data_IF_204476244946
#
_entry.id   IF_204476244946
#
_cell.length_a   1.000
_cell.length_b   1.000
_cell.length_c   1.000
_cell.angle_alpha   90.00
_cell.angle_beta   90.00
_cell.angle_gamma   90.00
#
_symmetry.space_group_name_H-M   'P 1'
#
loop_
_entity.id
_entity.type
_entity.pdbx_description
1 polymer ?
#
# COMPACT_ATOMS: atom_id res chain seq x y z
N UNK A 1 -45.64 -21.22 64.91
CA UNK A 1 -44.49 -20.70 64.89
C UNK A 1 -43.97 -21.56 63.63
N UNK A 2 -43.97 -21.24 62.12
CA UNK A 2 -43.12 -21.45 61.52
C UNK A 2 -42.71 -20.59 60.83
N UNK A 3 -41.21 -20.70 60.40
CA UNK A 3 -40.40 -19.50 59.14
C UNK A 3 -40.31 -20.43 58.28
N UNK A 4 -40.92 -19.24 57.51
CA UNK A 4 -40.21 -19.57 55.89
C UNK A 4 -39.29 -18.52 55.56
N UNK A 5 -38.51 -19.49 54.92
CA UNK A 5 -36.93 -19.15 54.25
C UNK A 5 -37.00 -18.50 53.06
N UNK A 6 -36.97 -17.43 52.56
CA UNK A 6 -37.41 -17.16 51.01
C UNK A 6 -36.22 -17.97 50.12
N UNK A 7 -35.76 -18.68 49.44
CA UNK A 7 -34.37 -18.45 49.22
C UNK A 7 -34.77 -17.12 47.68
N UNK A 8 -34.02 -16.26 48.07
CA UNK A 8 -33.84 -15.30 46.64
C UNK A 8 -32.68 -15.75 45.67
N UNK A 9 -32.96 -16.40 44.56
CA UNK A 9 -32.30 -16.79 43.80
C UNK A 9 -31.70 -15.76 42.57
N UNK A 10 -30.43 -15.46 42.49
CA UNK A 10 -29.96 -13.97 42.30
C UNK A 10 -29.50 -14.88 40.58
N UNK A 11 -30.06 -14.43 40.07
CA UNK A 11 -29.72 -14.34 38.40
C UNK A 11 -28.91 -13.69 38.02
N UNK A 12 -27.57 -14.23 38.33
CA UNK A 12 -26.54 -13.43 37.23
C UNK A 12 -26.81 -14.03 35.44
N UNK A 13 -27.07 -12.77 35.29
CA UNK A 13 -27.06 -12.51 33.79
C UNK A 13 -25.58 -11.65 33.35
N UNK A 14 -24.70 -13.13 32.93
CA UNK A 14 -23.85 -12.85 32.19
C UNK A 14 -23.82 -11.97 30.91
N UNK A 15 -24.64 -10.64 31.14
CA UNK A 15 -24.18 -10.28 29.14
C UNK A 15 -22.88 -10.26 29.02
N UNK A 16 -22.42 -11.35 28.01
CA UNK A 16 -21.25 -11.58 26.99
C UNK A 16 -21.57 -10.54 26.20
N UNK A 17 -21.27 -9.14 26.67
CA UNK A 17 -20.92 -7.82 25.43
C UNK A 17 -19.88 -8.15 24.85
N UNK A 18 -19.88 -8.73 23.65
CA UNK A 18 -18.93 -8.88 22.82
C UNK A 18 -18.09 -7.38 22.52
N UNK A 19 -17.15 -6.97 23.66
CA UNK A 19 -16.14 -5.98 23.80
C UNK A 19 -15.38 -6.14 21.71
N UNK A 20 -15.98 -6.09 21.05
CA UNK A 20 -14.75 -5.43 19.91
C UNK A 20 -13.26 -5.23 20.79
N UNK A 21 -12.54 -5.40 20.76
CA UNK A 21 -10.80 -5.38 20.97
C UNK A 21 -10.39 -4.05 20.40
N UNK A 22 -10.76 -2.93 20.60
CA UNK A 22 -10.23 -1.37 20.01
C UNK A 22 -8.69 -1.41 20.02
N UNK A 23 -8.19 -2.04 20.69
CA UNK A 23 -6.96 -2.09 20.74
C UNK A 23 -6.13 -3.46 20.86
N UNK A 24 -4.89 -4.18 20.04
CA UNK A 24 -4.16 -4.52 20.70
C UNK A 24 -2.49 -4.66 20.99
N UNK A 25 -2.17 -5.14 21.58
CA UNK A 25 -0.36 -4.94 22.08
C UNK A 25 0.06 -6.31 21.84
N UNK A 26 1.17 -6.32 20.87
CA UNK A 26 1.38 -7.53 20.52
C UNK A 26 3.25 -7.38 20.89
N UNK A 27 3.26 -8.29 22.26
CA UNK A 27 4.32 -8.09 23.05
C UNK A 27 5.96 -8.79 22.57
N UNK A 28 5.60 -9.37 21.26
CA UNK A 28 6.74 -9.70 20.41
C UNK A 28 6.43 -10.69 18.98
N UNK A 29 7.37 -10.05 17.97
CA UNK A 29 7.12 -11.02 16.92
C UNK A 29 7.97 -12.22 16.55
N UNK A 30 8.02 -13.46 17.92
CA UNK A 30 8.87 -14.19 17.35
C UNK A 30 9.31 -15.04 16.46
N UNK A 31 7.73 -15.78 15.60
CA UNK A 31 7.55 -16.71 14.81
C UNK A 31 8.03 -16.36 13.19
N UNK A 32 9.19 -16.82 12.84
CA UNK A 32 9.71 -16.34 11.60
C UNK A 32 10.19 -17.19 10.58
N UNK A 33 9.71 -17.20 9.59
CA UNK A 33 9.89 -18.23 8.66
C UNK A 33 10.81 -18.13 7.71
N UNK A 34 12.22 -18.21 7.20
CA UNK A 34 12.87 -18.12 6.27
C UNK A 34 12.29 -18.33 4.96
N UNK A 35 12.18 -17.47 3.86
CA UNK A 35 11.95 -17.71 2.69
C UNK A 35 12.74 -17.12 1.53
N UNK A 36 14.07 -16.72 1.45
CA UNK A 36 14.84 -16.48 0.74
C UNK A 36 15.29 -17.32 -0.47
N UNK A 37 15.34 -18.85 -0.03
CA UNK A 37 15.51 -19.99 -1.23
C UNK A 37 14.24 -20.33 -1.74
N UNK A 38 13.11 -19.53 -1.23
CA UNK A 38 11.85 -19.54 -2.28
C UNK A 38 11.70 -18.44 -3.04
N UNK A 39 12.17 -17.26 -3.00
CA UNK A 39 12.35 -16.37 -3.82
C UNK A 39 12.56 -16.65 -5.27
N UNK A 40 11.73 -16.44 -6.08
CA UNK A 40 12.39 -16.57 -7.71
C UNK A 40 12.84 -15.08 -8.32
N UNK A 41 13.63 -15.16 -8.66
CA UNK A 41 14.31 -13.99 -9.47
C UNK A 41 13.80 -14.14 -10.80
N UNK A 42 13.43 -12.72 -11.25
CA UNK A 42 13.02 -11.96 -12.69
C UNK A 42 14.00 -11.02 -13.22
N UNK A 43 14.42 -11.74 -14.23
CA UNK A 43 16.01 -10.88 -15.13
C UNK A 43 14.56 -10.26 -15.82
N UNK A 44 15.06 -9.02 -16.20
CA UNK A 44 14.54 -7.82 -17.23
C UNK A 44 15.74 -7.66 -18.06
N UNK A 45 16.42 -7.46 -17.75
CA UNK A 45 18.19 -7.07 -18.19
C UNK A 45 18.13 -7.12 -19.88
N UNK A 46 17.94 -8.11 -20.41
CA UNK A 46 17.30 -8.09 -21.65
C UNK A 46 16.83 -7.49 -22.75
N UNK A 47 15.69 -7.22 -21.96
CA UNK A 47 14.72 -6.42 -22.66
C UNK A 47 14.44 -4.67 -22.65
N UNK A 48 14.42 -4.51 -20.98
CA UNK A 48 14.34 -3.05 -20.65
C UNK A 48 15.35 -3.50 -19.01
N UNK A 49 16.31 -1.79 -19.42
CA UNK A 49 16.69 -1.54 -18.11
C UNK A 49 15.71 -0.77 -17.05
N UNK A 50 15.69 -1.18 -15.98
CA UNK A 50 15.05 -0.10 -15.05
C UNK A 50 15.75 0.14 -14.26
N UNK A 51 15.26 1.66 -13.60
CA UNK A 51 16.40 2.23 -12.26
C UNK A 51 15.99 1.72 -10.89
N UNK A 52 17.06 1.65 -10.09
CA UNK A 52 16.58 1.30 -8.75
C UNK A 52 15.69 1.71 -7.72
N UNK A 53 15.22 2.71 -8.19
CA UNK A 53 13.90 3.40 -7.48
C UNK A 53 12.88 3.10 -8.46
N UNK A 54 12.10 1.87 -8.38
CA UNK A 54 10.90 1.77 -8.94
C UNK A 54 9.90 1.09 -7.88
N UNK A 55 8.48 1.12 -8.40
CA UNK A 55 7.42 0.56 -7.64
C UNK A 55 6.60 -0.13 -8.87
N UNK A 56 6.30 -1.18 -8.65
CA UNK A 56 5.32 -2.51 -8.46
C UNK A 56 3.62 -2.41 -8.75
N UNK A 57 2.75 -1.92 -9.47
CA UNK A 57 1.75 -2.53 -9.29
C UNK A 57 1.00 -3.28 -9.98
N UNK A 58 -0.18 -4.30 -10.16
CA UNK A 58 -0.90 -5.47 -10.52
C UNK A 58 -2.15 -4.88 -10.92
N UNK A 59 -2.58 -5.05 -12.73
CA UNK A 59 -3.85 -4.95 -12.84
C UNK A 59 -4.37 -6.33 -13.20
N UNK A 60 -5.02 -6.57 -13.64
CA UNK A 60 -5.76 -8.63 -13.97
C UNK A 60 -4.83 -8.80 -15.11
N UNK A 61 -3.97 -8.36 -16.05
CA UNK A 61 -3.74 -9.04 -17.17
C UNK A 61 -2.04 -8.74 -17.25
N UNK A 62 -1.59 -7.23 -16.31
CA UNK A 62 -0.41 -6.84 -16.49
C UNK A 62 -0.12 -6.14 -15.08
N UNK A 63 1.57 -6.51 -15.32
CA UNK A 63 2.54 -6.28 -14.30
C UNK A 63 2.57 -4.50 -14.65
N UNK A 64 2.70 -3.67 -14.14
CA UNK A 64 3.41 -2.33 -14.28
C UNK A 64 4.43 -2.02 -13.24
N UNK A 65 5.54 -1.47 -13.63
CA UNK A 65 6.64 -1.23 -13.00
C UNK A 65 6.91 0.39 -13.44
N UNK A 66 6.16 1.42 -12.20
CA UNK A 66 7.05 2.77 -12.26
C UNK A 66 8.42 2.85 -11.75
N UNK A 67 9.11 3.63 -13.09
CA UNK A 67 10.62 3.84 -12.69
C UNK A 67 11.19 5.00 -12.28
N UNK A 68 11.55 5.62 -11.37
CA UNK A 68 11.31 6.85 -10.72
C UNK A 68 12.81 7.42 -11.24
N UNK A 69 13.93 6.02 -11.99
CA UNK A 69 14.99 7.50 -12.71
C UNK A 69 15.19 6.95 -14.05
N UNK A 70 13.91 6.71 -14.85
CA UNK A 70 13.70 6.99 -16.09
C UNK A 70 13.84 7.96 -16.69
N UNK A 71 14.56 8.20 -17.53
CA UNK A 71 14.82 9.80 -18.67
C UNK A 71 13.38 9.33 -19.84
N UNK A 72 13.06 7.80 -20.27
CA UNK A 72 12.13 7.75 -21.80
C UNK A 72 11.52 6.45 -20.76
N UNK A 73 10.55 6.94 -21.49
CA UNK A 73 10.04 5.25 -20.56
C UNK A 73 9.72 5.00 -19.61
N UNK A 74 8.85 6.02 -18.41
CA UNK A 74 8.40 5.59 -17.08
C UNK A 74 8.03 4.68 -16.54
N UNK A 75 6.95 4.10 -17.08
CA UNK A 75 6.12 3.02 -17.06
C UNK A 75 6.35 2.27 -17.62
N UNK A 76 6.46 0.74 -17.31
CA UNK A 76 7.22 -0.43 -17.88
C UNK A 76 5.82 -1.31 -17.76
N UNK A 77 5.37 -1.96 -18.67
CA UNK A 77 3.97 -3.14 -19.10
C UNK A 77 5.06 -3.81 -18.67
N UNK A 78 4.86 -5.45 -18.45
CA UNK A 78 5.03 -6.74 -18.30
C UNK A 78 3.49 -7.82 -18.34
N UNK A 79 3.71 -9.07 -18.72
CA UNK A 79 2.87 -10.05 -18.66
C UNK A 79 2.70 -10.37 -17.36
N UNK A 80 1.48 -10.20 -16.79
CA UNK A 80 1.51 -10.51 -15.55
C UNK A 80 2.14 -12.28 -15.20
N UNK A 81 1.72 -13.04 -15.84
CA UNK A 81 1.66 -14.25 -15.81
C UNK A 81 3.53 -14.66 -15.95
N UNK A 82 3.90 -14.24 -16.76
CA UNK A 82 5.05 -15.19 -16.72
C UNK A 82 6.33 -13.93 -16.74
N UNK A 83 6.53 -12.76 -16.43
CA UNK A 83 6.67 -11.66 -16.63
C UNK A 83 7.61 -10.89 -18.06
N UNK A 84 7.33 -11.43 -18.70
CA UNK A 84 7.33 -11.31 -20.00
C UNK A 84 7.44 -9.77 -20.12
N UNK A 85 8.48 -8.73 -20.69
CA UNK A 85 8.57 -7.24 -21.19
C UNK A 85 7.36 -7.16 -22.61
N UNK A 86 6.44 -6.14 -22.42
CA UNK A 86 5.28 -5.71 -22.88
C UNK A 86 5.96 -4.32 -23.57
N UNK A 87 5.68 -3.37 -23.44
CA UNK A 87 6.49 -2.13 -23.79
C UNK A 87 6.57 -1.21 -22.64
N UNK A 88 7.22 -0.11 -23.05
CA UNK A 88 7.20 0.94 -21.94
C UNK A 88 6.19 2.43 -22.81
N UNK A 89 6.08 3.34 -21.62
CA UNK A 89 4.93 4.88 -21.63
C UNK A 89 5.83 5.44 -21.15
N UNK A 90 5.20 6.62 -21.03
CA UNK A 90 5.04 7.82 -20.29
C UNK A 90 6.51 8.57 -19.97
N UNK A 91 7.03 9.43 -21.20
CA UNK A 91 7.90 9.98 -21.55
C UNK A 91 8.47 11.24 -20.82
N UNK A 92 9.48 11.41 -19.65
CA UNK A 92 10.17 12.56 -19.25
C UNK A 92 10.03 13.81 -20.23
N UNK A 93 9.91 14.78 -19.51
CA UNK A 93 9.83 16.13 -19.88
C UNK A 93 8.80 17.39 -19.29
N UNK A 94 8.91 18.32 -20.11
CA UNK A 94 8.47 19.46 -20.03
C UNK A 94 7.06 19.82 -21.31
N UNK A 95 7.30 19.22 -22.60
CA UNK A 95 6.05 18.97 -22.91
C UNK A 95 4.38 18.84 -22.57
N UNK A 96 3.37 18.57 -23.71
CA UNK A 96 2.36 18.39 -23.43
C UNK A 96 1.98 17.47 -23.29
N UNK A 97 2.59 16.47 -23.88
CA UNK A 97 2.08 14.80 -24.07
C UNK A 97 3.41 14.16 -22.99
N UNK A 98 4.50 15.63 -22.00
CA UNK A 98 5.45 14.45 -21.40
C UNK A 98 4.99 14.55 -19.99
N UNK A 99 5.62 13.67 -19.17
CA UNK A 99 5.65 13.64 -17.69
C UNK A 99 6.90 14.52 -16.90
N UNK A 100 6.26 15.83 -16.30
CA UNK A 100 7.50 16.61 -15.81
C UNK A 100 8.02 16.20 -14.41
N UNK A 101 7.37 15.75 -13.49
CA UNK A 101 7.56 15.59 -12.43
C UNK A 101 5.90 13.94 -12.16
N UNK A 102 6.35 13.26 -12.46
CA UNK A 102 5.80 12.13 -11.82
C UNK A 102 5.34 11.69 -10.68
N UNK A 103 4.49 11.73 -10.29
CA UNK A 103 3.96 11.45 -8.70
C UNK A 103 3.16 9.84 -8.57
N UNK A 104 2.53 9.26 -8.07
CA UNK A 104 1.64 8.20 -7.79
C UNK A 104 1.11 7.57 -9.53
N UNK A 105 1.49 6.25 -9.60
CA UNK A 105 0.05 5.61 -10.29
C UNK A 105 -0.37 5.31 -9.90
N UNK A 106 -1.79 4.55 -10.65
CA UNK A 106 -3.29 3.95 -9.92
C UNK A 106 -3.67 3.05 -11.09
N UNK A 107 -4.30 2.14 -10.73
CA UNK A 107 -4.95 1.09 -11.49
C UNK A 107 -6.21 1.31 -11.82
N UNK A 108 -7.41 1.19 -13.00
CA UNK A 108 -8.36 1.49 -13.31
C UNK A 108 -8.88 0.07 -14.20
N UNK A 109 -8.79 -1.42 -13.08
CA UNK A 109 -9.79 -2.44 -13.76
C UNK A 109 -10.34 -2.31 -14.83
N UNK A 110 -11.44 -1.74 -14.20
CA UNK A 110 -12.82 -1.48 -15.43
C UNK A 110 -12.17 -1.24 -16.48
N UNK A 111 -11.98 -0.02 -16.91
CA UNK A 111 -11.60 0.56 -18.31
C UNK A 111 -10.44 0.05 -18.38
N UNK A 112 -9.11 -1.01 -17.90
CA UNK A 112 -8.14 -1.27 -18.36
C UNK A 112 -7.08 -0.19 -18.70
N UNK A 113 -6.80 1.14 -17.58
CA UNK A 113 -6.29 2.26 -17.70
C UNK A 113 -5.67 2.02 -16.24
N UNK A 114 -4.05 2.95 -16.44
CA UNK A 114 -3.77 3.20 -15.42
C UNK A 114 -3.84 4.45 -15.70
N UNK A 115 -3.34 5.26 -14.39
CA UNK A 115 -3.39 7.24 -14.34
C UNK A 115 -2.25 7.07 -13.19
N UNK A 116 -1.52 8.31 -13.75
CA UNK A 116 -0.11 8.89 -13.56
C UNK A 116 -0.50 10.23 -12.54
N UNK A 117 -0.35 10.82 -11.50
CA UNK A 117 0.09 12.59 -11.42
C UNK A 117 0.94 12.85 -11.45
N UNK A 118 0.62 13.97 -12.28
CA UNK A 118 2.11 14.47 -12.55
C UNK A 118 1.91 16.31 -11.11
N UNK A 119 3.28 15.96 -10.54
CA UNK A 119 2.72 16.92 -9.50
C UNK A 119 3.51 18.67 -10.04
N UNK A 120 4.49 18.40 -11.05
CA UNK A 120 4.47 19.74 -11.66
C UNK A 120 3.30 20.17 -12.52
N UNK A 121 2.69 19.41 -13.05
CA UNK A 121 1.28 20.27 -13.73
C UNK A 121 0.02 20.41 -13.15
N UNK A 122 -0.24 19.41 -11.78
CA UNK A 122 -1.14 19.31 -11.19
C UNK A 122 -2.03 18.64 -12.10
N UNK A 123 -1.99 17.32 -12.74
CA UNK A 123 -2.58 16.71 -13.25
C UNK A 123 -3.07 15.56 -13.17
N UNK A 124 -3.61 14.73 -13.22
CA UNK A 124 -3.91 13.10 -13.68
C UNK A 124 -3.79 13.04 -14.99
N UNK A 125 -2.91 12.29 -15.44
CA UNK A 125 -3.48 11.73 -16.78
C UNK A 125 -3.32 10.27 -17.20
N UNK A 126 -4.25 10.08 -17.94
CA UNK A 126 -4.97 8.41 -18.21
C UNK A 126 -4.23 7.83 -19.39
N UNK A 127 -3.50 6.71 -19.04
CA UNK A 127 -3.25 5.95 -20.28
C UNK A 127 -3.77 4.34 -20.20
N UNK A 128 -4.18 4.07 -21.16
CA UNK A 128 -4.86 3.07 -21.77
C UNK A 128 -3.85 1.71 -22.03
N UNK A 129 -4.17 0.53 -21.21
CA UNK A 129 -3.47 -0.41 -21.28
C UNK A 129 -2.91 -1.38 -22.37
N UNK A 130 -4.30 -1.65 -23.12
CA UNK A 130 -3.82 -2.41 -24.45
C UNK A 130 -3.60 -1.08 -25.56
N UNK A 131 -3.54 -0.02 -25.64
CA UNK A 131 -3.17 0.68 -26.57
C UNK A 131 -1.67 1.54 -26.04
N UNK A 132 -1.16 1.34 -25.10
CA UNK A 132 0.44 1.36 -24.67
C UNK A 132 1.13 -0.09 -24.95
N UNK A 133 0.49 -0.70 -24.84
CA UNK A 133 1.05 -2.42 -25.07
C UNK A 133 1.16 -2.58 -26.85
N UNK A 134 0.62 -1.76 -27.31
CA UNK A 134 0.38 -1.66 -29.00
C UNK A 134 1.42 -0.66 -29.52
N UNK A 135 1.37 0.47 -28.91
CA UNK A 135 2.38 2.16 -29.38
C UNK A 135 3.43 2.29 -28.52
N UNK A 136 3.81 1.48 -27.58
CA UNK A 136 4.57 1.74 -26.76
C UNK A 136 4.62 3.44 -26.30
N UNK A 137 5.98 3.93 -26.28
CA UNK A 137 6.36 5.31 -26.10
C UNK A 137 5.55 6.35 -26.75
N UNK A 138 4.90 5.97 -27.82
CA UNK A 138 4.22 6.86 -29.12
C UNK A 138 2.80 6.89 -28.53
N UNK A 139 2.16 6.21 -27.81
CA UNK A 139 0.87 6.48 -27.37
C UNK A 139 0.96 7.97 -26.29
N UNK A 140 -0.23 8.67 -27.13
CA UNK A 140 -0.31 10.35 -26.24
C UNK A 140 -1.58 9.81 -24.94
N UNK A 141 -1.25 10.48 -23.80
CA UNK A 141 -2.18 10.24 -22.97
C UNK A 141 -3.34 11.17 -22.48
N UNK A 142 -4.23 11.34 -22.28
CA UNK A 142 -5.42 12.12 -21.72
C UNK A 142 -5.11 12.37 -20.44
N UNK A 143 -5.95 14.10 -20.25
CA UNK A 143 -5.83 14.74 -18.88
C UNK A 143 -6.79 13.73 -18.76
N UNK A 144 -7.15 13.01 -17.24
CA UNK A 144 -8.47 12.57 -16.65
C UNK A 144 -8.47 13.20 -15.51
N UNK A 145 -7.98 14.14 -14.41
CA UNK A 145 -8.20 15.13 -13.62
C UNK A 145 -7.35 15.85 -13.50
N UNK A 146 -7.62 16.97 -12.71
CA UNK A 146 -6.80 18.45 -11.93
C UNK A 146 -6.78 18.35 -10.46
N UNK A 147 -5.72 18.43 -9.48
CA UNK A 147 -6.04 18.43 -8.18
C UNK A 147 -5.07 19.88 -7.63
N UNK A 148 -5.29 20.67 -6.57
CA UNK A 148 -4.79 21.57 -5.90
C UNK A 148 -3.69 21.15 -5.61
N UNK A 149 -2.16 22.25 -5.20
CA UNK A 149 -1.31 22.64 -4.35
C UNK A 149 -1.11 22.71 -3.18
N UNK A 150 -2.31 22.80 -2.89
CA UNK A 150 -2.67 22.38 -1.24
C UNK A 150 -3.34 21.17 -0.53
N UNK A 151 -2.91 20.45 -1.55
CA UNK A 151 -3.32 18.49 -1.18
C UNK A 151 -2.53 17.63 -2.62
N UNK A 152 -1.72 17.47 -2.17
CA UNK A 152 -0.93 16.88 -3.20
C UNK A 152 -0.92 14.79 -3.13
N UNK A 153 -1.97 14.56 -3.98
CA UNK A 153 -1.99 13.02 -3.88
C UNK A 153 -1.05 12.12 -3.98
N UNK A 154 0.01 11.41 -3.21
CA UNK A 154 0.72 10.59 -2.80
C UNK A 154 0.72 9.47 -3.46
N UNK A 155 -0.51 9.02 -2.75
CA UNK A 155 -0.78 7.72 -3.47
C UNK A 155 -2.35 7.85 -3.61
N UNK A 156 -2.65 6.57 -4.85
CA UNK A 156 -3.84 6.85 -5.08
C UNK A 156 -4.73 5.30 -5.26
N UNK A 157 -5.34 5.21 -4.91
CA UNK A 157 -6.46 3.19 -4.84
C UNK A 157 -7.79 4.19 -5.47
N UNK A 158 -7.49 3.76 -6.83
CA UNK A 158 -8.60 4.23 -8.18
C UNK A 158 -9.05 2.91 -7.90
N UNK A 159 -10.86 3.52 -7.43
CA UNK A 159 -12.30 2.64 -7.72
C UNK A 159 -13.24 2.71 -8.44
N UNK A 160 -13.32 4.21 -8.77
CA UNK A 160 -13.88 4.39 -10.22
C UNK A 160 -14.03 6.43 -10.09
N UNK A 161 -14.88 6.56 -10.88
CA UNK A 161 -14.18 7.82 -11.56
C UNK A 161 -14.60 8.60 -10.46
N UNK A 162 -15.94 8.46 -9.24
CA UNK A 162 -16.53 9.36 -8.31
C UNK A 162 -15.46 9.05 -7.01
N UNK A 163 -15.07 8.22 -6.44
CA UNK A 163 -14.02 7.22 -5.73
C UNK A 163 -13.00 7.02 -6.04
N UNK A 164 -11.91 7.70 -5.68
CA UNK A 164 -10.64 7.09 -4.63
C UNK A 164 -10.25 7.13 -3.55
N UNK A 165 -9.21 6.36 -3.02
CA UNK A 165 -9.00 6.59 -1.69
C UNK A 165 -7.57 7.06 -1.67
N UNK A 166 -6.98 8.32 -1.30
CA UNK A 166 -5.69 9.02 -1.25
C UNK A 166 -4.96 8.87 -0.56
N UNK A 167 -3.61 9.09 -0.42
CA UNK A 167 -3.10 9.60 0.58
C UNK A 167 -2.61 10.56 0.53
N UNK A 168 -3.09 12.11 1.20
CA UNK A 168 -2.65 13.54 0.72
C UNK A 168 -1.66 14.06 1.58
N UNK A 169 -0.49 14.86 0.64
CA UNK A 169 0.36 15.61 1.38
C UNK A 169 -0.06 17.15 1.68
N UNK A 170 -0.24 17.36 2.44
CA UNK A 170 -0.59 18.48 2.93
C UNK A 170 0.71 19.38 3.37
N UNK A 171 1.34 20.55 2.74
CA UNK A 171 2.42 21.01 2.94
C UNK A 171 1.95 22.05 4.06
N UNK A 172 2.98 21.97 5.70
CA UNK A 172 2.44 22.78 6.71
C UNK A 172 3.25 23.88 6.93
N UNK A 173 4.39 23.76 6.31
CA UNK A 173 5.36 24.70 6.04
C UNK A 173 6.40 24.74 4.56
N UNK A 174 7.71 25.51 4.65
CA UNK A 174 8.36 25.20 3.30
C UNK A 174 9.42 24.18 3.30
N UNK A 175 9.12 23.68 4.65
CA UNK A 175 10.07 22.37 4.32
C UNK A 175 9.21 21.27 5.42
N UNK A 176 7.85 21.27 5.67
CA UNK A 176 7.45 20.27 6.52
C UNK A 176 6.15 19.62 5.62
N UNK A 177 5.49 18.90 6.05
CA UNK A 177 4.39 18.31 5.45
C UNK A 177 3.84 17.36 6.19
N UNK A 178 2.33 17.40 6.60
CA UNK A 178 1.17 16.23 7.46
C UNK A 178 0.67 15.83 6.12
N UNK A 179 0.39 14.08 6.45
CA UNK A 179 -0.48 13.33 5.89
C UNK A 179 -1.59 12.97 6.10
N UNK A 180 -2.65 12.95 5.48
CA UNK A 180 -3.88 12.89 5.67
C UNK A 180 -3.80 11.74 4.94
N UNK A 181 -6.00 11.04 5.17
CA UNK A 181 -6.25 10.34 3.79
C UNK A 181 -7.82 10.77 3.71
N UNK A 182 -8.00 10.69 2.11
CA UNK A 182 -9.22 11.43 1.59
C UNK A 182 -9.66 10.44 1.03
N UNK A 183 -11.28 10.77 0.68
CA UNK A 183 -11.99 10.29 -0.42
C UNK A 183 -11.84 11.28 -1.75
N UNK A 184 -11.66 10.58 -2.50
CA UNK A 184 -11.81 11.89 -3.85
C UNK A 184 -12.46 11.29 -5.08
N UNK A 185 -13.15 12.23 -5.29
CA UNK A 185 -14.26 12.67 -6.82
C UNK A 185 -13.32 12.76 -7.90
N UNK A 186 -12.34 12.15 -8.85
CA UNK A 186 -11.84 12.92 -9.79
C UNK A 186 -12.91 13.98 -10.61
N UNK A 187 -14.00 13.03 -10.98
CA UNK A 187 -14.80 14.28 -11.61
C UNK A 187 -15.48 15.40 -11.30
N UNK A 188 -15.52 15.51 -10.28
CA UNK A 188 -15.53 17.08 -9.82
C UNK A 188 -14.51 17.89 -8.96
N UNK A 189 -12.80 16.96 -8.69
CA UNK A 189 -12.08 17.64 -7.91
C UNK A 189 -11.62 17.43 -6.53
N UNK A 190 -13.33 17.28 -5.80
CA UNK A 190 -13.73 17.17 -4.72
C UNK A 190 -13.11 15.80 -3.93
N UNK A 191 -12.31 16.68 -2.88
CA UNK A 191 -11.79 15.58 -1.67
C UNK A 191 -12.06 15.47 -0.44
N UNK A 192 -12.86 14.41 0.35
CA UNK A 192 -13.09 14.84 1.70
C UNK A 192 -11.86 13.64 2.41
N UNK A 193 -11.59 14.48 3.67
CA UNK A 193 -10.53 14.13 4.64
C UNK A 193 -11.66 13.21 5.27
N UNK A 194 -10.82 11.91 5.61
CA UNK A 194 -11.56 11.19 6.36
C UNK A 194 -10.16 10.21 7.38
N UNK A 195 -10.90 9.62 8.42
CA UNK A 195 -10.27 9.70 10.06
C UNK A 195 -9.41 10.49 10.16
N UNK A 196 -9.02 10.24 11.72
CA UNK A 196 -8.04 10.58 12.27
C UNK A 196 -6.65 10.83 12.60
N UNK A 197 -5.96 11.82 13.31
CA UNK A 197 -4.50 11.04 13.32
C UNK A 197 -4.51 10.78 15.09
N UNK A 198 -3.94 9.31 15.08
CA UNK A 198 -4.09 8.66 16.46
C UNK A 198 -3.29 9.76 17.39
N UNK A 199 -3.74 10.20 18.53
CA UNK A 199 -3.21 10.88 19.49
C UNK A 199 -2.13 11.42 19.50
N UNK A 200 -0.94 10.23 19.91
CA UNK A 200 0.36 10.12 20.22
C UNK A 200 1.37 10.27 19.14
N UNK A 201 0.82 10.62 18.04
CA UNK A 201 2.11 11.27 16.49
C UNK A 201 1.91 12.06 16.49
N UNK A 202 2.88 12.96 16.64
CA UNK A 202 3.50 14.06 16.02
C UNK A 202 2.98 14.29 14.71
N UNK A 203 3.74 13.97 13.46
CA UNK A 203 3.38 13.79 12.17
C UNK A 203 3.25 12.05 11.36
N UNK A 204 2.35 12.46 11.05
CA UNK A 204 2.13 11.19 9.82
C UNK A 204 2.66 11.24 8.93
N UNK A 205 3.21 10.01 9.13
CA UNK A 205 3.78 9.21 7.84
C UNK A 205 3.31 7.75 7.67
N UNK A 206 2.30 7.77 6.40
CA UNK A 206 1.67 6.34 6.95
C UNK A 206 1.64 6.05 4.89
N UNK A 207 0.81 4.77 4.94
CA UNK A 207 0.62 3.80 4.01
C UNK A 207 -0.63 3.49 4.08
N UNK A 208 -1.14 2.85 3.00
CA UNK A 208 -2.87 2.31 3.38
C UNK A 208 -2.88 1.50 2.13
N UNK A 209 -4.02 0.47 2.06
CA UNK A 209 -4.80 -0.28 1.51
C UNK A 209 -5.80 -0.51 1.67
N UNK A 210 -6.97 -0.66 0.69
CA UNK A 210 -8.51 -0.46 0.84
C UNK A 210 -9.00 -1.74 0.38
N UNK A 211 -9.97 -2.76 1.00
CA UNK A 211 -10.50 -3.72 0.32
C UNK A 211 -12.23 -2.91 0.44
N UNK A 212 -12.69 -2.59 -0.28
CA UNK A 212 -13.75 -2.63 -1.21
C UNK A 212 -14.82 -3.75 -0.67
N UNK A 213 -14.29 -4.74 -1.52
CA UNK A 213 -14.73 -5.88 -0.87
C UNK A 213 -15.63 -6.40 0.73
N UNK A 214 -14.46 -6.27 1.64
CA UNK A 214 -14.26 -6.96 2.71
C UNK A 214 -14.57 -4.96 3.96
N UNK A 215 -15.10 -4.02 2.88
CA UNK A 215 -15.32 -3.13 3.24
C UNK A 215 -14.54 -2.49 4.54
N UNK A 216 -13.21 -2.34 4.29
CA UNK A 216 -12.22 -2.27 5.65
C UNK A 216 -11.05 -1.55 4.66
N UNK A 217 -10.00 -0.42 5.74
CA UNK A 217 -8.85 -0.11 5.17
C UNK A 217 -8.15 -0.16 6.69
N UNK A 218 -6.59 -0.68 5.93
CA UNK A 218 -5.27 -0.92 6.52
C UNK A 218 -4.78 0.37 6.40
N UNK A 219 -4.27 1.14 7.91
CA UNK A 219 -3.08 2.02 7.42
C UNK A 219 -2.17 1.51 8.71
N UNK A 220 -1.04 1.26 7.76
CA UNK A 220 0.54 1.31 8.75
C UNK A 220 1.39 2.73 8.88
N UNK A 221 1.98 2.60 9.99
CA UNK A 221 2.78 3.79 10.04
C UNK A 221 4.11 3.81 9.93
N UNK A 222 5.03 4.48 9.42
CA UNK A 222 6.54 4.39 8.78
C UNK A 222 7.46 5.37 9.68
N UNK A 223 6.72 5.43 10.65
CA UNK A 223 7.80 6.25 12.65
C UNK A 223 7.42 5.41 13.17
N UNK A 224 6.35 4.28 13.42
CA UNK A 224 5.77 3.92 14.52
C UNK A 224 5.06 2.43 14.27
N UNK A 225 6.06 1.58 15.73
CA UNK A 225 5.10 -0.02 14.89
C UNK A 225 3.51 0.60 15.30
N UNK A 226 2.85 0.73 14.43
CA UNK A 226 1.53 0.49 14.52
C UNK A 226 0.89 0.57 13.55
N UNK A 227 -0.08 0.25 13.35
CA UNK A 227 -1.04 -0.40 12.63
C UNK A 227 -2.69 -0.32 12.52
N UNK A 228 -3.11 0.61 12.27
CA UNK A 228 -4.99 0.36 12.24
C UNK A 228 -5.92 -0.32 11.47
N UNK A 229 -6.76 -0.35 12.06
CA UNK A 229 -7.84 -1.05 10.80
C UNK A 229 -8.89 -0.03 11.23
N UNK A 230 -9.67 0.24 10.17
CA UNK A 230 -10.66 1.39 9.69
C UNK A 230 -11.79 0.33 8.87
N UNK A 231 -13.17 1.14 9.15
CA UNK A 231 -13.78 0.88 7.76
C UNK A 231 -13.53 2.06 6.64
N UNK A 232 -14.26 2.11 5.59
CA UNK A 232 -14.28 3.04 4.58
C UNK A 232 -14.45 4.30 4.97
N UNK A 233 -14.91 4.56 6.02
CA UNK A 233 -14.96 5.88 6.12
C UNK A 233 -14.21 6.16 7.15
N UNK A 234 -13.16 5.87 6.91
CA UNK A 234 -11.84 5.61 7.89
C UNK A 234 -12.57 5.98 9.55
N UNK A 235 -13.08 5.57 9.81
CA UNK A 235 -13.67 4.81 11.57
C UNK A 235 -12.53 4.04 11.90
N UNK A 236 -11.88 4.81 13.00
CA UNK A 236 -10.68 3.24 13.70
C UNK A 236 -11.79 2.20 14.23
N UNK A 237 -11.44 0.94 13.84
CA UNK A 237 -12.07 -0.18 14.35
C UNK A 237 -10.95 -0.92 15.50
N UNK A 238 -10.09 -0.99 14.81
CA UNK A 238 -8.65 -1.14 16.34
C UNK A 238 -7.62 -0.96 15.41
N UNK A 239 -6.78 0.01 17.00
CA UNK A 239 -5.14 -0.21 16.90
C UNK A 239 -4.64 -1.50 17.14
N UNK A 240 -3.45 -1.71 16.39
CA UNK A 240 -2.71 -2.68 16.60
C UNK A 240 -0.94 -1.86 16.84
N UNK A 241 -0.69 -1.64 18.07
CA UNK A 241 0.59 -1.74 18.55
C UNK A 241 1.31 -2.61 18.50
N UNK A 242 3.13 -2.78 17.58
CA UNK A 242 4.06 -3.68 17.89
C UNK A 242 4.56 -3.74 18.99
N UNK A 243 5.90 -4.65 18.91
CA UNK A 243 6.67 -4.53 20.30
C UNK A 243 7.36 -3.09 20.44
N UNK A 244 7.70 -2.66 18.85
CA UNK A 244 8.62 -1.25 19.10
C UNK A 244 7.46 0.05 18.99
N UNK A 245 6.46 -0.07 19.26
CA UNK A 245 5.44 1.07 19.30
C UNK A 245 6.22 2.65 20.12
N UNK A 246 6.80 1.93 21.21
CA UNK A 246 7.63 3.47 21.96
C UNK A 246 8.98 3.69 21.66
N UNK A 247 9.40 3.10 20.64
CA UNK A 247 11.23 3.23 20.56
C UNK A 247 10.69 4.41 19.41
N UNK A 248 11.80 5.02 19.56
CA UNK A 248 12.14 6.20 18.99
C UNK A 248 13.14 6.27 17.49
N UNK A 249 13.17 6.79 16.50
CA UNK A 249 14.05 6.81 15.60
C UNK A 249 14.29 5.35 14.48
N UNK A 250 12.98 5.01 14.55
CA UNK A 250 12.99 3.57 13.94
C UNK A 250 12.03 3.54 12.47
N UNK A 251 12.92 3.36 11.01
CA UNK A 251 11.57 3.22 10.30
C UNK A 251 11.12 1.64 10.39
N UNK A 252 9.93 1.34 10.60
CA UNK A 252 9.01 0.71 11.01
C UNK A 252 7.71 0.16 9.36
N UNK A 253 6.72 0.64 9.16
CA UNK A 253 6.28 0.04 7.97
C UNK A 253 6.90 0.67 6.94
N UNK A 254 6.97 -0.11 5.67
CA UNK A 254 6.90 0.04 4.27
C UNK A 254 5.28 0.08 3.96
N UNK A 255 5.02 -0.94 3.04
CA UNK A 255 4.05 -1.47 2.17
C UNK A 255 3.16 -2.00 2.85
N UNK A 256 1.40 -2.05 3.04
CA UNK A 256 0.42 -3.21 3.26
C UNK A 256 -0.06 -3.60 2.39
N UNK A 257 -0.90 -4.81 2.41
CA UNK A 257 -1.37 -5.44 1.69
C UNK A 257 -2.62 -6.02 1.86
N UNK A 258 -3.66 -5.83 2.01
CA UNK A 258 -5.16 -6.85 2.19
C UNK A 258 -5.35 -7.99 0.83
N UNK A 259 -4.81 -9.29 1.52
CA UNK A 259 -4.94 -10.26 0.66
C UNK A 259 -7.06 -11.01 0.91
N UNK A 260 -7.68 -12.11 0.31
CA UNK A 260 -8.37 -12.49 1.19
C UNK A 260 -8.40 -12.79 2.21
N UNK A 261 -7.52 -13.30 3.08
CA UNK A 261 -7.61 -14.14 4.98
C UNK A 261 -6.34 -12.90 5.20
N UNK A 262 -5.37 -13.06 4.74
CA UNK A 262 -4.74 -11.71 5.53
C UNK A 262 -4.31 -10.52 5.21
N UNK A 263 -3.82 -10.10 6.14
CA UNK A 263 -3.11 -8.03 6.26
C UNK A 263 -1.62 -9.12 5.89
N UNK A 264 -0.77 -8.46 5.20
CA UNK A 264 0.90 -8.63 4.83
C UNK A 264 1.16 -6.96 4.76
N UNK A 265 2.22 -6.64 5.70
CA UNK A 265 2.81 -5.72 5.77
C UNK A 265 4.30 -5.78 5.93
N UNK A 266 4.74 -4.87 5.18
CA UNK A 266 6.66 -5.12 5.24
C UNK A 266 6.93 -4.20 6.24
N UNK A 267 7.77 -4.48 7.00
CA UNK A 267 8.33 -3.96 8.33
C UNK A 267 10.07 -3.93 8.23
N UNK A 268 10.54 -3.12 8.14
CA UNK A 268 12.15 -2.90 8.73
C UNK A 268 12.75 -2.94 9.84
N UNK A 269 12.35 -2.53 10.88
CA UNK A 269 12.60 -1.92 12.72
C UNK A 269 13.74 -1.80 12.35
N UNK A 270 14.66 -1.35 11.29
CA UNK A 270 15.78 -0.39 11.49
C UNK A 270 15.88 1.00 11.88
N UNK A 271 17.06 1.36 12.36
CA UNK A 271 16.98 2.90 12.28
C UNK A 271 17.55 3.36 11.16
N UNK A 272 17.06 4.63 11.06
CA UNK A 272 17.09 5.19 9.82
C UNK A 272 18.42 5.39 8.41
N UNK A 273 19.50 5.42 9.61
CA UNK A 273 20.89 4.92 8.88
C UNK A 273 21.91 3.07 8.48
N UNK A 274 20.78 2.64 8.50
CA UNK A 274 21.04 0.93 8.20
C UNK A 274 20.56 0.18 6.75
N UNK A 275 20.01 1.14 6.27
CA UNK A 275 19.57 0.81 5.07
C UNK A 275 17.93 -0.22 4.94
N UNK A 276 17.42 -0.67 4.10
CA UNK A 276 15.92 -0.78 4.49
C UNK A 276 16.21 -2.52 4.02
N UNK A 277 16.13 -3.52 5.09
CA UNK A 277 15.64 -4.71 5.21
C UNK A 277 14.45 -5.24 5.71
N UNK A 278 13.52 -5.69 4.58
CA UNK A 278 12.14 -5.85 4.97
C UNK A 278 12.09 -7.10 5.26
N UNK A 279 11.25 -7.44 6.33
CA UNK A 279 10.41 -8.39 6.51
C UNK A 279 8.78 -8.10 6.23
N UNK A 280 8.59 -9.27 5.93
CA UNK A 280 6.63 -9.13 6.02
C UNK A 280 6.17 -9.93 7.16
N UNK A 281 5.39 -8.86 8.05
CA UNK A 281 4.60 -9.06 9.09
C UNK A 281 3.39 -9.70 8.42
N UNK A 282 2.62 -10.85 9.04
CA UNK A 282 1.62 -11.62 8.31
C UNK A 282 0.41 -11.28 9.74
N UNK A 283 -1.14 -10.83 9.57
CA UNK A 283 -1.99 -11.05 10.56
C UNK A 283 -2.93 -11.18 9.85
N UNK A 284 -3.98 -11.88 10.29
CA UNK A 284 -5.26 -11.94 10.23
C UNK A 284 -5.88 -10.95 9.79
N UNK A 285 -7.53 -11.07 9.09
CA UNK A 285 -7.81 -9.92 9.27
C UNK A 285 -8.48 -9.06 10.47
N UNK A 286 -8.21 -9.71 11.87
CA UNK A 286 -8.98 -9.47 12.64
C UNK A 286 -7.64 -8.42 13.30
N UNK A 287 -6.41 -8.05 12.78
CA UNK A 287 -4.89 -7.71 13.06
C UNK A 287 -3.92 -8.88 14.08
N UNK A 288 -4.62 -9.66 14.56
CA UNK A 288 -3.87 -11.02 15.49
C UNK A 288 -2.63 -11.38 14.50
N UNK A 289 -1.48 -11.26 15.05
CA UNK A 289 -0.44 -11.39 14.26
C UNK A 289 0.00 -13.21 14.54
N UNK A 290 0.39 -13.89 12.81
CA UNK A 290 0.62 -14.72 12.58
C UNK A 290 2.34 -15.72 12.84
N UNK A 291 2.83 -14.70 11.89
CA UNK A 291 4.27 -14.85 11.86
C UNK A 291 4.65 -13.80 10.94
N UNK A 292 6.28 -14.07 10.66
CA UNK A 292 7.12 -13.41 10.03
C UNK A 292 7.67 -13.65 8.98
N UNK A 293 7.58 -13.14 7.69
CA UNK A 293 8.08 -14.10 6.67
C UNK A 293 9.74 -13.28 6.47
N UNK A 294 10.79 -14.11 6.59
CA UNK A 294 12.05 -13.29 6.19
C UNK A 294 12.39 -13.56 4.96
N UNK A 295 12.75 -12.19 4.41
CA UNK A 295 12.73 -12.31 2.31
C UNK A 295 14.37 -12.45 2.33
N UNK A 296 14.64 -12.23 3.15
CA UNK A 296 16.46 -12.06 3.11
C UNK A 296 17.17 -11.22 2.28
N UNK A 297 16.31 -10.61 1.26
CA UNK A 297 16.90 -9.59 0.39
C UNK A 297 16.82 -8.40 1.44
N UNK A 298 17.30 -6.86 0.81
CA UNK A 298 17.14 -5.87 1.20
C UNK A 298 15.83 -5.28 0.19
N UNK A 299 14.63 -5.38 0.67
CA UNK A 299 13.52 -4.96 -0.17
C UNK A 299 13.28 -3.41 -0.26
N UNK A 300 12.64 -2.56 -1.38
CA UNK A 300 12.15 -1.34 -1.71
C UNK A 300 10.49 -1.53 -1.46
N UNK A 301 9.83 -2.21 -2.28
CA UNK A 301 8.61 -2.19 -2.76
C UNK A 301 8.10 -3.63 -2.75
N UNK A 302 6.41 -3.72 -2.50
CA UNK A 302 6.09 -5.32 -2.52
C UNK A 302 4.75 -5.53 -2.83
N UNK A 303 4.56 -5.72 -3.76
CA UNK A 303 2.55 -6.07 -4.13
C UNK A 303 2.44 -7.28 -4.39
N UNK A 304 0.91 -7.80 -4.06
CA UNK A 304 0.58 -8.49 -4.05
C UNK A 304 -0.54 -8.95 -5.20
N UNK A 305 0.08 -9.85 -5.92
CA UNK A 305 -0.93 -10.71 -7.04
C UNK A 305 -1.99 -11.58 -6.21
N UNK A 306 -3.15 -11.00 -6.63
CA UNK A 306 -4.63 -11.44 -6.28
C UNK A 306 -4.71 -12.97 -7.35
N UNK A 307 -4.33 -13.21 -8.73
CA UNK A 307 -4.57 -13.97 -9.43
C UNK A 307 -3.82 -14.97 -9.01
N UNK A 308 -2.51 -15.05 -9.05
CA UNK A 308 -1.63 -16.16 -8.97
C UNK A 308 -0.75 -16.29 -7.20
N UNK A 309 -2.09 -15.81 -6.34
CA UNK A 309 -1.51 -15.68 -4.82
C UNK A 309 0.01 -15.69 -4.85
N UNK A 310 0.33 -14.58 -5.23
CA UNK A 310 2.12 -14.46 -4.86
C UNK A 310 2.10 -12.68 -4.59
N UNK A 311 3.29 -12.54 -4.41
CA UNK A 311 3.88 -11.33 -4.07
C UNK A 311 5.23 -10.75 -4.96
N UNK A 312 4.80 -9.97 -5.54
CA UNK A 312 6.34 -9.39 -6.57
C UNK A 312 7.10 -8.41 -5.62
N UNK A 313 8.33 -8.29 -5.71
CA UNK A 313 9.50 -7.72 -4.84
C UNK A 313 10.21 -6.69 -5.93
N UNK A 314 10.43 -5.71 -5.33
CA UNK A 314 11.56 -4.87 -5.94
C UNK A 314 12.72 -4.97 -4.92
N UNK A 315 14.13 -4.82 -5.10
CA UNK A 315 14.70 -4.70 -4.26
C UNK A 315 16.08 -3.97 -4.30
N UNK A 316 16.58 -3.97 -3.51
CA UNK A 316 18.00 -3.13 -3.66
C UNK A 316 19.50 -3.99 -3.40
N UNK A 317 18.82 -5.60 -4.33
CA UNK A 317 20.23 -5.87 -3.62
C UNK A 317 20.85 -6.59 -4.86
N UNK A 318 21.34 -7.87 -4.76
CA UNK A 318 22.08 -8.92 -5.69
C UNK A 318 21.21 -9.22 -7.07
N UNK A 319 19.51 -9.60 -6.64
CA UNK A 319 18.69 -9.25 -7.50
C UNK A 319 17.66 -8.24 -7.69
N UNK A 320 16.98 -7.92 -8.65
CA UNK A 320 16.46 -6.47 -8.95
C UNK A 320 15.13 -6.87 -8.25
N UNK A 321 14.40 -8.25 -9.10
CA UNK A 321 13.07 -7.90 -8.90
C UNK A 321 12.99 -9.73 -8.61
N UNK A 322 11.98 -9.88 -8.03
CA UNK A 322 11.60 -11.48 -7.61
C UNK A 322 9.98 -11.80 -7.41
N UNK A 323 9.91 -12.45 -7.63
CA UNK A 323 8.80 -13.14 -6.65
C UNK A 323 8.38 -14.11 -5.59
N UNK A 324 7.78 -14.50 -4.54
CA UNK A 324 7.59 -15.40 -3.22
C UNK A 324 6.05 -16.10 -4.01
N UNK A 325 6.08 -16.99 -4.26
CA UNK A 325 4.18 -17.80 -4.18
C UNK A 325 4.01 -17.99 -2.54
N UNK A 326 2.55 -17.64 -2.46
CA UNK A 326 2.13 -17.95 -1.14
C UNK A 326 1.41 -18.75 -0.36
N UNK A 327 1.33 -19.99 -1.36
CA UNK A 327 0.80 -21.36 -1.27
C UNK A 327 1.78 -21.56 -0.27
N UNK A 328 1.29 -22.52 1.09
CA UNK A 328 1.55 -23.32 1.41
C UNK A 328 2.87 -22.53 2.95
N UNK A 329 2.54 -20.98 2.67
CA UNK A 329 3.52 -20.14 3.25
C UNK A 329 2.48 -19.57 4.16
N UNK A 330 2.02 -19.01 3.79
CA UNK A 330 0.62 -17.97 4.55
C UNK A 330 -0.76 -18.62 4.48
#
# INVERSE_FOLDING_TARGET
>A
MKKIIGMMMLAFLCACSSQTETEKHHRSRSKVVKVKDKVKEIDTSNDVLIGRRSRALYSEDYLVIQDYDAWDGAIHLFDKKDFRYIASAGNKGEGPDELTIMGCVSIDEARRKFYITDNAKYKVFGYDMDSVASMGRSYRHQVKAKFETSRIPGDVIYINDTLSYCRLIVPTSVSTFDQMIGKWNMLTGEIKIIGEKHPEINAKRSLIDVSMEKGMMVEVYYNYDLMNISDLDGNVQCYIYGPDWTTNGLQTFGDVMITPNHILATYSGNEWDRGNTYKIHVFDLKGNYLQTLDIGYDMIDCVYDKTYHRLFMVFDDEIQFGYLELEGIV
#
